data_IF_280744334846
#
_entry.id   IF_280744334846
#
_cell.length_a   1.000
_cell.length_b   1.000
_cell.length_c   1.000
_cell.angle_alpha   90.00
_cell.angle_beta   90.00
_cell.angle_gamma   90.00
#
_symmetry.space_group_name_H-M   'P 1'
#
loop_
_entity.id
_entity.type
_entity.pdbx_description
1 polymer ?
#
# COMPACT_ATOMS: atom_id res chain seq x y z
N UNK A 1 -4.44 0.90 -5.07
CA UNK A 1 -2.71 1.36 -4.95
C UNK A 1 -2.73 2.03 -3.58
N UNK A 2 -1.41 1.88 -2.84
CA UNK A 2 -0.99 1.76 -1.47
C UNK A 2 0.26 1.89 -1.07
N UNK A 3 0.39 2.69 -0.30
CA UNK A 3 2.35 2.16 -0.05
C UNK A 3 2.26 2.20 1.39
N UNK A 4 2.99 0.93 1.90
CA UNK A 4 3.57 1.30 3.27
C UNK A 4 5.06 1.87 3.72
N UNK A 5 5.19 2.88 4.28
CA UNK A 5 6.17 3.65 4.31
C UNK A 5 6.80 3.14 5.82
N UNK A 6 6.15 1.83 6.57
CA UNK A 6 7.05 1.51 7.54
C UNK A 6 7.54 0.25 7.31
N UNK A 7 7.47 -0.43 6.16
CA UNK A 7 8.52 -1.07 5.52
C UNK A 7 9.85 -0.31 4.83
N UNK A 8 10.72 -0.55 5.60
CA UNK A 8 12.19 0.71 5.27
C UNK A 8 13.38 -0.28 5.22
N UNK A 9 13.80 -0.33 3.98
CA UNK A 9 15.28 -1.11 3.78
C UNK A 9 16.12 -0.37 4.04
N UNK A 10 17.47 -0.53 5.06
CA UNK A 10 18.61 0.18 4.79
C UNK A 10 19.65 -0.34 3.84
N UNK A 11 20.71 0.45 3.52
CA UNK A 11 21.98 0.19 2.95
C UNK A 11 22.50 -0.86 3.04
N UNK A 12 22.77 -1.53 1.96
CA UNK A 12 23.56 -2.25 1.96
C UNK A 12 24.68 -2.17 0.94
N UNK A 13 25.82 -2.92 2.40
CA UNK A 13 27.12 -2.36 1.14
C UNK A 13 27.86 -2.87 -0.12
N UNK A 14 26.98 -4.14 -0.61
CA UNK A 14 26.79 -4.66 -2.07
C UNK A 14 25.28 -5.85 -1.56
N UNK A 15 24.83 -5.37 -3.47
CA UNK A 15 24.16 -6.53 -3.97
C UNK A 15 24.57 -8.02 -3.98
N UNK A 16 25.85 -7.95 -3.94
CA UNK A 16 26.24 -9.32 -4.68
C UNK A 16 26.43 -10.35 -2.92
N UNK A 17 26.89 -9.49 -2.02
CA UNK A 17 26.89 -9.85 -0.15
C UNK A 17 25.77 -9.94 0.27
N UNK A 18 24.72 -9.51 -0.21
CA UNK A 18 22.77 -9.32 0.33
C UNK A 18 22.16 -9.40 -0.81
N UNK A 19 22.28 -10.63 -2.06
CA UNK A 19 21.63 -11.04 -3.04
C UNK A 19 20.31 -10.80 -2.54
N UNK A 20 19.22 -10.29 -3.23
CA UNK A 20 17.66 -10.07 -2.66
C UNK A 20 16.71 -11.81 -3.43
N UNK A 21 16.02 -12.23 -2.19
CA UNK A 21 15.56 -13.70 -2.52
C UNK A 21 15.04 -13.39 -3.53
N UNK A 22 13.91 -12.49 -4.40
CA UNK A 22 12.86 -13.06 -5.17
C UNK A 22 12.96 -11.85 -6.22
N UNK A 23 14.63 -11.42 -6.92
CA UNK A 23 14.67 -10.41 -8.01
C UNK A 23 13.81 -10.73 -9.16
N UNK A 24 12.61 -9.57 -9.04
CA UNK A 24 11.38 -10.00 -10.12
C UNK A 24 10.61 -10.85 -9.81
N UNK A 25 10.32 -12.12 -8.97
CA UNK A 25 9.41 -13.19 -8.60
C UNK A 25 8.39 -12.81 -7.86
N UNK A 26 7.52 -13.50 -7.78
CA UNK A 26 5.74 -12.85 -7.30
C UNK A 26 5.40 -11.76 -7.44
N UNK A 27 5.84 -11.04 -6.56
CA UNK A 27 4.43 -9.68 -6.50
C UNK A 27 5.58 -8.65 -6.47
N UNK A 28 6.95 -8.93 -6.63
CA UNK A 28 8.12 -7.63 -6.57
C UNK A 28 8.32 -8.11 -7.88
N UNK A 29 8.46 -6.34 -8.27
CA UNK A 29 9.02 -6.10 -9.63
C UNK A 29 10.63 -6.69 -10.24
N UNK A 30 11.10 -6.76 -11.49
CA UNK A 30 12.66 -7.01 -11.27
C UNK A 30 13.30 -5.27 -11.51
N UNK A 31 13.98 -5.52 -10.36
CA UNK A 31 14.77 -4.59 -9.67
C UNK A 31 15.75 -3.88 -10.54
N UNK A 32 16.00 -4.69 -12.01
CA UNK A 32 17.11 -3.91 -13.21
C UNK A 32 16.14 -3.12 -13.40
N UNK A 33 14.91 -3.68 -14.48
CA UNK A 33 14.17 -2.90 -15.17
C UNK A 33 13.46 -1.70 -14.50
N UNK A 34 13.11 -1.53 -13.31
CA UNK A 34 12.56 -0.57 -12.27
C UNK A 34 13.76 0.07 -11.94
N UNK A 35 14.82 0.23 -11.69
CA UNK A 35 16.16 1.16 -11.87
C UNK A 35 16.28 1.73 -13.28
N UNK A 36 16.45 0.92 -14.26
CA UNK A 36 16.24 1.79 -15.24
C UNK A 36 15.19 2.35 -15.62
N UNK A 37 13.80 2.19 -15.32
CA UNK A 37 13.01 2.88 -15.92
C UNK A 37 12.98 4.13 -14.56
N UNK A 38 13.63 4.41 -13.67
CA UNK A 38 13.55 5.55 -12.84
C UNK A 38 14.61 6.71 -13.29
N UNK A 39 15.71 5.95 -13.93
CA UNK A 39 16.86 6.96 -14.64
C UNK A 39 16.66 7.11 -15.48
N UNK A 40 15.77 6.87 -16.59
CA UNK A 40 15.35 7.36 -17.59
C UNK A 40 13.93 8.50 -17.37
N UNK A 41 13.45 7.96 -16.50
CA UNK A 41 11.79 8.84 -16.36
C UNK A 41 11.48 9.81 -15.38
N UNK A 42 12.51 9.53 -13.87
CA UNK A 42 12.61 10.53 -12.67
C UNK A 42 12.62 12.12 -12.98
N UNK A 43 13.67 12.12 -14.38
CA UNK A 43 13.94 13.52 -14.76
C UNK A 43 13.07 14.28 -16.20
N UNK A 44 12.43 13.77 -16.43
CA UNK A 44 11.37 13.84 -17.27
C UNK A 44 10.24 13.95 -17.14
N UNK A 45 9.50 13.17 -15.66
CA UNK A 45 8.22 13.46 -15.20
C UNK A 45 8.03 14.19 -14.31
N UNK A 46 8.11 15.68 -14.16
CA UNK A 46 7.87 16.09 -13.04
C UNK A 46 6.59 16.22 -12.36
N UNK A 47 6.57 15.83 -10.99
CA UNK A 47 5.58 15.91 -10.41
C UNK A 47 4.81 17.12 -9.71
N UNK A 48 3.54 17.55 -10.04
CA UNK A 48 2.74 18.66 -9.97
C UNK A 48 2.89 18.67 -8.26
N UNK A 49 2.74 19.56 -7.79
CA UNK A 49 2.25 20.01 -6.60
C UNK A 49 1.38 19.41 -5.48
N UNK A 50 0.73 18.80 -4.39
CA UNK A 50 -0.50 18.43 -4.22
C UNK A 50 -1.23 19.70 -4.20
N UNK A 51 -2.49 19.33 -4.55
CA UNK A 51 -3.74 20.81 -4.00
C UNK A 51 -4.75 19.57 -3.58
N UNK A 52 -4.50 18.52 -2.85
CA UNK A 52 -5.84 18.10 -2.24
C UNK A 52 -5.37 18.07 -0.88
N UNK A 53 -6.40 17.88 0.17
CA UNK A 53 -6.49 17.99 1.67
C UNK A 53 -5.58 17.99 2.23
N UNK A 54 -4.11 17.95 2.50
CA UNK A 54 -3.42 17.62 3.80
C UNK A 54 -2.83 16.22 3.77
N UNK A 55 -2.77 15.38 2.49
CA UNK A 55 -2.42 14.04 2.36
C UNK A 55 -0.68 14.19 2.52
N UNK A 56 -0.31 13.28 3.64
CA UNK A 56 0.65 12.89 3.54
C UNK A 56 1.92 12.15 2.46
N UNK A 57 1.13 11.61 1.61
CA UNK A 57 1.81 10.54 0.46
C UNK A 57 2.24 11.36 -0.34
N UNK A 58 1.88 12.14 -0.85
CA UNK A 58 2.49 13.70 -2.11
C UNK A 58 3.81 14.16 -1.49
N UNK A 59 4.12 14.53 -0.33
CA UNK A 59 4.46 15.47 0.76
C UNK A 59 6.11 15.14 0.45
N UNK A 60 6.95 14.92 -0.67
CA UNK A 60 8.16 14.70 -0.59
C UNK A 60 8.94 16.09 -0.01
N UNK A 61 8.84 15.99 1.24
CA UNK A 61 9.66 17.20 2.07
C UNK A 61 11.08 17.04 2.27
N UNK A 62 11.84 18.22 2.56
CA UNK A 62 13.08 18.01 2.95
C UNK A 62 13.06 17.18 4.18
N UNK A 63 12.82 17.11 4.97
CA UNK A 63 12.63 16.15 6.03
C UNK A 63 12.68 14.96 5.78
N UNK A 64 11.57 14.62 4.89
CA UNK A 64 11.66 12.87 4.31
C UNK A 64 13.13 12.67 3.68
N UNK A 65 13.56 13.86 3.24
CA UNK A 65 15.16 13.47 2.44
C UNK A 65 15.97 12.82 3.67
N UNK A 66 16.07 13.75 5.10
CA UNK A 66 16.93 13.64 6.13
C UNK A 66 16.44 12.04 6.39
N UNK A 67 15.53 11.30 7.02
CA UNK A 67 15.42 10.17 7.34
C UNK A 67 15.74 8.89 6.00
N UNK A 68 15.66 9.86 4.93
CA UNK A 68 15.74 8.06 3.93
C UNK A 68 16.91 8.40 3.19
N UNK A 69 18.21 8.98 4.10
CA UNK A 69 19.85 8.90 3.52
C UNK A 69 20.29 8.05 3.88
N UNK A 70 20.11 6.90 4.58
CA UNK A 70 20.65 5.65 5.33
C UNK A 70 19.89 4.24 4.57
N UNK A 71 18.60 4.70 4.14
CA UNK A 71 17.19 3.50 3.98
C UNK A 71 17.60 3.38 2.26
N UNK A 72 18.03 2.05 1.39
CA UNK A 72 18.04 2.15 0.07
C UNK A 72 16.48 1.66 0.13
N UNK A 73 15.55 1.50 0.24
CA UNK A 73 14.17 2.10 0.42
C UNK A 73 13.27 2.67 1.61
N UNK A 74 12.84 3.92 1.44
CA UNK A 74 11.95 4.27 2.51
C UNK A 74 10.47 3.67 2.89
N UNK A 75 9.88 2.63 1.78
CA UNK A 75 8.67 2.11 1.85
C UNK A 75 8.82 1.26 0.57
N UNK A 76 7.53 0.87 0.33
CA UNK A 76 7.22 -0.17 -0.41
C UNK A 76 5.69 0.57 -1.16
N UNK A 77 5.19 0.71 -2.56
CA UNK A 77 4.59 0.79 -3.13
C UNK A 77 3.82 -0.23 -3.75
N UNK A 78 2.73 -0.44 -3.51
CA UNK A 78 1.93 -1.47 -4.06
C UNK A 78 0.39 -1.82 -4.81
N UNK A 79 0.09 -3.01 -5.94
CA UNK A 79 -1.18 -2.80 -6.12
C UNK A 79 -1.93 -4.34 -5.97
N UNK A 80 -3.05 -4.15 -5.21
CA UNK A 80 -4.12 -5.18 -5.03
C UNK A 80 -5.53 -5.33 -5.56
N UNK A 81 -5.65 -6.26 -6.10
CA UNK A 81 -7.32 -7.15 -6.35
C UNK A 81 -7.82 -6.60 -5.18
N UNK A 82 -8.84 -5.60 -5.00
CA UNK A 82 -9.80 -5.25 -4.45
C UNK A 82 -10.93 -6.50 -4.00
N UNK A 83 -10.81 -7.51 -5.31
CA UNK A 83 -11.99 -8.24 -4.96
C UNK A 83 -11.50 -9.74 -4.75
N UNK A 84 -10.05 -10.03 -4.80
CA UNK A 84 -9.85 -11.12 -4.33
C UNK A 84 -8.39 -10.94 -2.77
N UNK A 85 -8.34 -9.93 -2.61
CA UNK A 85 -7.20 -9.64 -1.41
C UNK A 85 -6.54 -9.67 -1.98
N UNK A 86 -5.82 -9.73 -3.37
CA UNK A 86 -4.23 -10.60 -3.08
C UNK A 86 -3.34 -9.17 -4.21
N UNK A 87 -2.30 -9.66 -3.81
CA UNK A 87 -1.05 -8.80 -4.35
C UNK A 87 -1.26 -9.06 -6.04
N UNK A 88 -0.69 -8.14 -6.66
CA UNK A 88 -0.95 -8.37 -8.08
C UNK A 88 0.66 -8.85 -8.52
N UNK A 89 0.86 -9.56 -9.59
CA UNK A 89 2.04 -10.04 -10.40
C UNK A 89 2.75 -9.07 -10.31
N UNK A 90 4.44 -8.27 -9.98
CA UNK A 90 5.30 -7.63 -10.61
C UNK A 90 4.84 -6.44 -10.15
N UNK A 91 4.18 -6.10 -9.11
CA UNK A 91 3.14 -5.28 -8.85
C UNK A 91 4.19 -4.00 -7.67
N UNK A 92 4.90 -4.44 -6.88
CA UNK A 92 5.20 -4.05 -5.57
C UNK A 92 6.78 -3.38 -6.07
N UNK A 93 6.55 -1.64 -5.87
CA UNK A 93 7.69 -1.24 -6.23
C UNK A 93 8.46 -0.59 -4.63
N UNK A 94 9.60 -0.76 -5.11
CA UNK A 94 10.47 0.26 -3.48
C UNK A 94 9.81 1.83 -3.93
N UNK A 95 9.92 2.40 -2.70
CA UNK A 95 9.95 4.16 -2.78
C UNK A 95 11.41 4.78 -2.21
N UNK A 96 11.53 5.59 -2.67
CA UNK A 96 12.93 6.50 -2.19
C UNK A 96 12.18 7.36 -1.46
N UNK A 97 11.34 8.74 -2.07
CA UNK A 97 10.43 9.77 -1.03
C UNK A 97 9.37 9.78 -1.61
N UNK A 98 8.66 9.47 -0.22
CA UNK A 98 7.29 9.57 -0.51
C UNK A 98 6.75 8.96 -1.93
N UNK A 99 5.67 8.70 -2.25
CA UNK A 99 4.69 7.82 -3.28
C UNK A 99 4.86 8.42 -4.72
N UNK A 100 6.27 8.71 -4.91
CA UNK A 100 6.68 9.34 -6.53
C UNK A 100 5.18 8.92 -8.10
N UNK A 101 4.85 9.73 -8.31
CA UNK A 101 4.67 9.14 -9.84
C UNK A 101 5.08 7.87 -10.93
N UNK A 102 6.42 8.18 -10.60
CA UNK A 102 7.10 7.24 -11.83
C UNK A 102 7.13 6.08 -11.12
N UNK A 103 7.65 5.60 -9.77
CA UNK A 103 7.59 4.22 -9.14
C UNK A 103 5.82 3.81 -8.53
N UNK A 104 4.80 4.76 -8.24
CA UNK A 104 3.66 3.75 -8.41
C UNK A 104 3.02 3.27 -10.02
N UNK A 105 3.59 4.56 -10.61
CA UNK A 105 3.60 4.20 -12.25
C UNK A 105 3.97 3.33 -13.14
N UNK A 106 4.87 2.56 -12.60
CA UNK A 106 5.44 1.44 -12.86
C UNK A 106 4.75 0.12 -12.57
N UNK A 107 4.59 0.39 -10.52
CA UNK A 107 4.02 -0.79 -10.33
C UNK A 107 2.20 -1.11 -11.12
N UNK A 108 1.98 -0.02 -10.87
CA UNK A 108 0.67 0.07 -11.85
C UNK A 108 0.39 -0.69 -13.11
N UNK A 109 1.24 0.06 -14.06
CA UNK A 109 1.32 -0.38 -15.19
C UNK A 109 1.62 -1.56 -15.61
N UNK A 110 2.94 -2.40 -15.03
CA UNK A 110 3.39 -3.86 -14.88
C UNK A 110 1.96 -4.46 -14.13
N UNK A 111 1.27 -4.13 -13.25
CA UNK A 111 0.50 -5.13 -12.69
C UNK A 111 -0.92 -5.32 -13.53
N UNK A 112 -1.10 -4.19 -14.47
CA UNK A 112 -2.16 -3.87 -15.34
C UNK A 112 -2.33 -4.09 -16.71
N UNK A 113 -0.92 -4.74 -17.49
CA UNK A 113 -0.28 -5.01 -18.45
C UNK A 113 -0.78 -6.60 -18.59
N UNK A 114 -0.62 -7.41 -17.69
CA UNK A 114 -0.99 -8.83 -17.36
C UNK A 114 -2.38 -8.90 -17.45
N UNK A 115 -3.38 -8.18 -17.31
CA UNK A 115 -5.00 -8.45 -17.80
C UNK A 115 -4.97 -8.05 -19.18
N UNK A 116 -5.64 -9.22 -19.37
CA UNK A 116 -6.43 -9.14 -21.21
C UNK A 116 -7.87 -9.49 -21.12
N UNK A 117 -8.52 -8.94 -22.04
CA UNK A 117 -9.83 -9.18 -22.62
C UNK A 117 -10.77 -8.41 -21.14
N UNK A 118 -10.20 -7.99 -20.35
CA UNK A 118 -10.98 -7.29 -18.98
C UNK A 118 -11.27 -6.22 -19.95
N UNK A 119 -12.71 -5.74 -19.72
CA UNK A 119 -13.51 -4.55 -20.47
C UNK A 119 -13.31 -3.36 -19.56
N UNK A 120 -12.94 -3.39 -18.33
CA UNK A 120 -12.79 -2.02 -17.79
C UNK A 120 -12.09 -2.54 -15.81
N UNK A 121 -11.48 -1.33 -15.72
CA UNK A 121 -10.34 -1.82 -14.93
C UNK A 121 -10.98 -0.60 -13.87
N UNK A 122 -10.73 -0.31 -12.52
CA UNK A 122 -11.16 0.74 -11.63
C UNK A 122 -10.05 0.30 -10.46
N UNK A 123 -9.49 1.69 -10.60
CA UNK A 123 -8.20 1.72 -9.44
C UNK A 123 -8.62 2.92 -8.82
N UNK A 124 -8.71 1.99 -6.86
CA UNK A 124 -8.82 3.12 -6.25
C UNK A 124 -7.12 3.52 -6.12
N UNK A 125 -7.15 5.08 -5.47
CA UNK A 125 -5.92 5.24 -5.15
C UNK A 125 -6.06 6.86 -4.25
N UNK A 126 -5.22 7.21 -3.09
CA UNK A 126 -5.51 8.23 -2.21
C UNK A 126 -5.80 9.42 -3.02
N UNK A 127 -4.34 9.44 -3.34
CA UNK A 127 -4.37 10.68 -4.67
C UNK A 127 -4.84 10.11 -6.01
N UNK A 128 -5.70 9.24 -6.45
CA UNK A 128 -6.31 9.29 -7.52
C UNK A 128 -6.66 10.43 -8.50
N UNK A 129 -7.19 11.45 -7.89
CA UNK A 129 -7.85 12.77 -8.49
C UNK A 129 -6.61 13.62 -8.93
N UNK A 130 -5.02 13.42 -7.91
CA UNK A 130 -4.16 14.13 -9.25
C UNK A 130 -3.68 12.95 -9.60
N UNK A 131 -3.09 11.96 -9.31
CA UNK A 131 -2.81 10.82 -10.52
C UNK A 131 -2.95 10.71 -11.83
N UNK A 132 -4.58 10.67 -11.91
CA UNK A 132 -4.92 9.98 -12.65
C UNK A 132 -4.86 11.02 -13.76
N UNK A 133 -4.57 12.29 -13.78
CA UNK A 133 -5.03 13.31 -14.49
C UNK A 133 -4.20 13.28 -15.73
N UNK A 134 -2.85 13.35 -15.04
CA UNK A 134 -1.59 13.00 -16.38
C UNK A 134 -0.80 11.74 -16.82
N UNK A 135 -1.71 10.42 -15.95
CA UNK A 135 -1.49 9.34 -16.43
C UNK A 135 -1.50 9.01 -18.05
N UNK A 136 -2.11 9.68 -18.97
CA UNK A 136 -2.78 9.06 -20.17
C UNK A 136 -0.99 9.48 -20.89
N UNK A 137 -0.57 11.01 -20.25
CA UNK A 137 0.48 11.81 -21.29
C UNK A 137 1.64 10.78 -20.42
N UNK A 138 1.81 10.68 -18.86
CA UNK A 138 2.77 9.95 -18.72
C UNK A 138 2.77 8.76 -19.26
N UNK A 139 2.34 7.69 -19.40
CA UNK A 139 2.18 6.32 -20.58
C UNK A 139 2.59 6.29 -21.77
N UNK A 140 2.25 7.98 -22.61
CA UNK A 140 2.62 7.76 -23.81
C UNK A 140 4.09 8.20 -23.66
N UNK A 141 4.98 9.04 -22.96
CA UNK A 141 6.20 9.45 -22.82
C UNK A 141 6.78 8.10 -22.50
N UNK A 142 6.13 7.54 -21.62
CA UNK A 142 6.91 5.87 -21.10
C UNK A 142 7.25 5.30 -22.77
N UNK A 143 5.98 4.86 -23.26
CA UNK A 143 6.41 3.96 -24.64
C UNK A 143 6.13 2.56 -24.61
N UNK A 144 5.99 2.34 -25.75
CA UNK A 144 5.44 0.86 -25.81
C UNK A 144 5.83 -0.18 -24.78
N UNK A 145 6.53 -0.23 -23.98
CA UNK A 145 6.89 -1.08 -22.97
C UNK A 145 6.10 -1.15 -22.27
N UNK A 146 5.24 0.29 -21.81
CA UNK A 146 4.74 -0.02 -20.59
C UNK A 146 3.22 0.55 -20.88
N UNK A 147 2.98 0.07 -22.37
CA UNK A 147 1.68 0.40 -22.58
C UNK A 147 0.55 -0.83 -22.32
N UNK A 148 -1.06 -0.37 -21.59
CA UNK A 148 -1.39 -1.13 -20.97
C UNK A 148 -2.15 -1.99 -22.24
N UNK A 149 -2.54 -3.22 -22.66
CA UNK A 149 -3.26 -4.14 -23.38
C UNK A 149 -4.58 -3.95 -23.43
N UNK A 150 -5.00 -2.97 -22.42
CA UNK A 150 -6.56 -2.31 -21.86
C UNK A 150 -7.03 -1.35 -22.54
N UNK A 151 -8.61 -0.90 -23.04
CA UNK A 151 -8.84 0.09 -23.57
C UNK A 151 -8.76 1.37 -22.65
N UNK A 152 -8.32 2.52 -22.87
CA UNK A 152 -7.53 3.71 -22.13
C UNK A 152 -9.17 4.25 -22.20
N UNK A 153 -10.28 4.21 -21.13
CA UNK A 153 -10.83 4.86 -20.76
C UNK A 153 -11.02 5.60 -19.08
N UNK A 154 -11.07 6.47 -19.02
CA UNK A 154 -11.02 7.74 -17.69
C UNK A 154 -12.24 7.14 -17.06
N UNK A 155 -12.25 6.58 -15.61
CA UNK A 155 -13.18 5.51 -14.98
C UNK A 155 -14.03 7.16 -14.39
N UNK A 156 -15.74 6.56 -15.13
CA UNK A 156 -16.22 8.01 -14.44
C UNK A 156 -17.82 7.09 -14.01
N UNK A 157 -17.14 5.69 -13.59
CA UNK A 157 -18.25 5.00 -13.03
C UNK A 157 -18.50 4.43 -11.70
N UNK A 158 -17.08 4.94 -11.10
CA UNK A 158 -16.78 4.90 -9.73
C UNK A 158 -18.27 5.60 -8.73
N UNK A 159 -18.36 6.94 -9.36
CA UNK A 159 -19.61 6.91 -8.14
C UNK A 159 -20.75 5.70 -7.87
N UNK A 160 -21.48 5.33 -9.43
CA UNK A 160 -22.70 4.28 -9.59
C UNK A 160 -21.68 2.72 -9.13
N UNK A 161 -20.63 2.90 -9.18
CA UNK A 161 -20.41 1.42 -8.02
C UNK A 161 -20.27 0.98 -6.68
N UNK A 162 -19.34 2.29 -6.12
CA UNK A 162 -19.47 2.83 -5.16
C UNK A 162 -21.24 2.79 -4.51
N UNK A 163 -21.98 3.84 -5.09
CA UNK A 163 -23.32 3.77 -4.57
C UNK A 163 -24.03 2.42 -5.03
N UNK A 164 -23.92 1.59 -5.38
CA UNK A 164 -24.42 -0.07 -5.34
C UNK A 164 -23.83 -0.58 -4.25
N UNK A 165 -22.78 -0.03 -4.03
CA UNK A 165 -21.54 -1.39 -3.05
C UNK A 165 -22.56 -0.74 -1.65
N UNK A 166 -22.33 0.76 -1.53
CA UNK A 166 -23.40 0.88 -0.60
C UNK A 166 -24.61 0.97 -0.30
N UNK A 167 -25.59 0.59 -1.17
CA UNK A 167 -26.65 -0.15 -1.55
C UNK A 167 -26.77 -1.46 -0.58
N UNK A 168 -25.72 -2.30 -0.93
CA UNK A 168 -25.49 -4.05 -0.78
C UNK A 168 -25.19 -3.83 0.31
N UNK A 169 -24.53 -2.93 0.66
CA UNK A 169 -23.85 -3.42 2.49
C UNK A 169 -24.59 -2.48 3.04
N UNK A 170 -25.88 -1.74 3.13
CA UNK A 170 -26.72 -1.33 3.89
C UNK A 170 -27.77 -2.48 4.99
N UNK A 171 -28.20 -3.19 3.87
CA UNK A 171 -29.22 -4.45 4.90
C UNK A 171 -28.34 -5.18 5.61
N UNK A 172 -26.78 -5.64 5.12
CA UNK A 172 -26.24 -6.31 5.97
C UNK A 172 -25.64 -5.71 7.14
N UNK A 173 -25.54 -4.57 7.51
CA UNK A 173 -25.36 -3.85 8.60
C UNK A 173 -25.81 -4.28 9.62
N UNK A 174 -27.33 -4.45 9.10
CA UNK A 174 -27.93 -5.43 10.97
C UNK A 174 -27.42 -6.85 11.10
N UNK A 175 -27.88 -7.63 10.33
CA UNK A 175 -26.38 -8.81 10.05
C UNK A 175 -25.31 -8.39 10.54
N UNK A 176 -24.48 -7.24 10.68
CA UNK A 176 -23.36 -7.32 11.35
C UNK A 176 -23.33 -7.26 12.63
N UNK A 177 -24.75 -5.70 12.85
CA UNK A 177 -24.92 -5.53 14.69
C UNK A 177 -25.15 -6.98 15.32
N UNK A 178 -26.03 -7.73 14.49
CA UNK A 178 -26.73 -8.97 15.13
C UNK A 178 -25.71 -9.84 15.78
N UNK A 179 -24.72 -10.01 14.79
CA UNK A 179 -23.71 -10.81 14.73
C UNK A 179 -22.47 -10.14 16.37
N UNK A 180 -22.46 -9.04 15.75
CA UNK A 180 -21.88 -8.07 17.29
C UNK A 180 -21.61 -8.46 18.27
N UNK A 181 -23.54 -8.34 18.73
CA UNK A 181 -24.30 -8.27 19.71
C UNK A 181 -24.24 -9.74 20.18
N UNK A 182 -24.08 -10.50 19.44
CA UNK A 182 -24.45 -11.97 19.72
C UNK A 182 -22.98 -12.43 20.68
N UNK A 183 -21.48 -11.63 19.78
CA UNK A 183 -20.39 -11.89 20.14
C UNK A 183 -20.21 -11.50 20.91
N UNK A 184 -20.61 -9.85 21.41
CA UNK A 184 -20.32 -9.60 22.57
C UNK A 184 -21.02 -10.12 23.93
N UNK A 185 -22.54 -10.56 23.88
CA UNK A 185 -23.06 -11.46 24.99
C UNK A 185 -22.70 -12.88 24.65
N UNK A 186 -21.51 -13.51 24.40
CA UNK A 186 -20.57 -14.51 24.53
C UNK A 186 -19.82 -14.39 25.43
N UNK A 187 -18.85 -12.83 25.38
CA UNK A 187 -18.09 -12.78 26.31
C UNK A 187 -18.22 -11.93 27.93
N UNK A 188 -17.74 -12.84 28.74
CA UNK A 188 -17.66 -12.45 30.04
C UNK A 188 -17.54 -11.11 30.43
N UNK A 189 -18.95 -10.17 30.36
CA UNK A 189 -18.81 -8.68 31.30
C UNK A 189 -17.96 -8.01 31.93
N UNK A 190 -17.31 -8.39 32.34
CA UNK A 190 -16.19 -8.20 33.40
C UNK A 190 -14.96 -7.76 32.14
N UNK A 191 -14.70 -8.58 31.56
CA UNK A 191 -13.41 -8.77 30.05
C UNK A 191 -13.69 -7.41 29.15
N UNK A 192 -15.42 -7.53 28.81
CA UNK A 192 -15.92 -6.33 28.01
C UNK A 192 -15.63 -4.88 28.59
N UNK A 193 -16.22 -4.58 29.75
CA UNK A 193 -15.80 -3.56 30.68
C UNK A 193 -14.23 -2.75 30.50
N UNK A 194 -13.30 -3.92 30.80
CA UNK A 194 -12.25 -3.87 31.58
C UNK A 194 -11.54 -3.23 29.68
N UNK A 195 -12.06 -3.87 28.50
CA UNK A 195 -11.20 -3.56 27.69
C UNK A 195 -11.68 -2.39 26.90
N UNK A 196 -12.79 -2.30 27.06
CA UNK A 196 -13.84 -0.82 26.55
C UNK A 196 -12.70 0.30 27.47
N UNK A 197 -12.89 0.20 28.51
CA UNK A 197 -11.88 1.49 29.22
C UNK A 197 -10.54 1.40 28.86
N UNK A 198 -10.15 0.48 28.48
CA UNK A 198 -8.33 0.35 27.98
C UNK A 198 -8.35 1.43 26.76
N UNK A 199 -9.52 0.96 25.53
CA UNK A 199 -9.34 1.38 24.77
C UNK A 199 -10.07 3.29 24.19
N UNK A 200 -10.65 3.38 25.50
CA UNK A 200 -11.05 4.64 25.44
C UNK A 200 -10.35 5.40 25.68
N UNK A 201 -9.61 4.94 27.51
CA UNK A 201 -8.62 6.14 27.98
C UNK A 201 -7.71 5.82 26.46
N UNK A 202 -6.89 4.81 25.54
CA UNK A 202 -6.29 5.51 25.02
C UNK A 202 -6.59 6.11 23.97
N UNK A 203 -7.69 5.84 23.35
CA UNK A 203 -8.21 7.32 22.37
C UNK A 203 -8.45 8.62 22.57
N UNK A 204 -8.62 8.46 24.05
CA UNK A 204 -8.76 10.10 24.91
C UNK A 204 -7.04 10.37 24.76
N UNK A 205 -5.86 9.02 25.19
CA UNK A 205 -4.80 10.14 25.51
C UNK A 205 -3.80 9.00 24.71
N UNK A 206 -3.08 8.70 24.06
CA UNK A 206 -1.63 8.42 23.43
C UNK A 206 -0.78 7.54 24.00
N UNK A 207 -0.71 8.68 24.84
CA UNK A 207 0.16 8.11 26.22
C UNK A 207 0.01 7.10 27.00
N UNK A 208 -1.27 6.89 26.71
CA UNK A 208 -1.53 5.54 27.94
C UNK A 208 -1.29 4.37 27.10
N UNK A 209 -0.78 3.07 27.85
CA UNK A 209 -1.00 1.73 27.68
C UNK A 209 -1.78 1.71 26.06
N UNK A 210 -0.95 1.09 25.06
CA UNK A 210 -1.69 1.03 24.12
C UNK A 210 -2.29 -0.64 23.50
N UNK A 211 -3.22 -1.08 23.80
CA UNK A 211 -4.64 -2.34 24.37
C UNK A 211 -4.15 -2.90 22.84
N UNK A 212 -4.25 -2.51 22.14
CA UNK A 212 -3.91 -3.38 20.78
C UNK A 212 -2.08 -3.97 20.60
N UNK A 213 -1.11 -3.22 21.47
CA UNK A 213 0.16 -3.89 21.41
C UNK A 213 -0.05 -5.30 22.04
N UNK A 214 1.13 -5.96 21.48
CA UNK A 214 1.61 -7.35 21.97
C UNK A 214 1.97 -6.96 23.04
N UNK A 215 1.60 -7.56 23.57
CA UNK A 215 2.02 -7.47 25.63
C UNK A 215 3.00 -9.10 25.97
N UNK A 216 2.92 -10.16 24.94
CA UNK A 216 3.50 -11.24 25.07
C UNK A 216 5.03 -11.14 24.52
N UNK A 217 6.04 -11.41 25.77
CA UNK A 217 7.30 -11.23 24.76
C UNK A 217 7.97 -12.21 24.06
N UNK A 218 7.89 -12.04 22.66
CA UNK A 218 7.92 -13.24 21.63
C UNK A 218 9.90 -13.79 22.40
N UNK A 219 9.34 -15.19 22.60
CA UNK A 219 10.39 -15.92 22.94
C UNK A 219 11.33 -15.81 21.47
N UNK A 220 12.69 -15.38 21.54
CA UNK A 220 13.52 -15.33 20.35
C UNK A 220 14.02 -16.75 19.76
N UNK A 221 14.48 -17.06 18.69
CA UNK A 221 14.38 -18.25 18.26
C UNK A 221 15.99 -19.06 18.93
N UNK A 222 17.10 -18.27 19.31
CA UNK A 222 17.55 -18.36 20.44
C UNK A 222 17.18 -18.90 21.85
N UNK A 223 16.19 -18.11 21.92
CA UNK A 223 15.94 -18.63 23.81
C UNK A 223 15.15 -20.14 23.49
N UNK A 224 14.19 -20.26 22.06
CA UNK A 224 13.67 -21.44 22.18
C UNK A 224 14.60 -23.05 21.86
N UNK A 225 15.80 -22.39 21.07
CA UNK A 225 16.95 -23.55 21.16
C UNK A 225 17.91 -24.13 21.92
N UNK A 226 17.87 -22.89 23.25
CA UNK A 226 18.34 -23.39 24.49
C UNK A 226 17.41 -24.01 25.61
N UNK A 227 16.25 -23.95 24.99
CA UNK A 227 15.26 -24.59 25.82
C UNK A 227 14.92 -26.16 25.58
N UNK A 228 15.15 -26.11 24.28
CA UNK A 228 15.29 -27.98 23.75
C UNK A 228 16.52 -28.77 23.48
N UNK A 229 17.90 -28.31 24.59
CA UNK A 229 18.81 -28.91 24.45
C UNK A 229 19.24 -28.98 25.82
#
# INVERSE_FOLDING_TARGET
MDANFQLERFNVSSEDKDPGLSKGLAYFVDTEMFHKHLKDFNKRIIQPPSTCSNHEAAKGDERSCIRTQDLAASGVGGVVCTRHELKLLLCTVDLHVGETQVEMDFGYLTAVKHFTGVPHIVTSYDIVCQWSINLEERIDIYGDFMQPKIPRKKNVSQGDMLLRKIKDAMPKVSDHEDRFERFIASLPQSNIVKWTNMVEAWEVDRNKPNPFAWTVASKTEAAMCLQLA
#
